data_IF_693283804292
#
_entry.id   IF_693283804292
#
_cell.length_a   1.000
_cell.length_b   1.000
_cell.length_c   1.000
_cell.angle_alpha   90.00
_cell.angle_beta   90.00
_cell.angle_gamma   90.00
#
_symmetry.space_group_name_H-M   'P 1'
#
loop_
_entity.id
_entity.type
_entity.pdbx_description
1 polymer ?
#
# COMPACT_ATOMS: atom_id res chain seq x y z
N UNK A 1 -15.37 10.93 21.69
CA UNK A 1 -14.72 10.58 20.95
C UNK A 1 -15.12 8.54 20.58
N UNK A 2 -15.28 7.92 19.66
CA UNK A 2 -15.45 6.44 19.11
C UNK A 2 -14.18 5.88 18.94
N UNK A 3 -13.49 4.38 19.62
CA UNK A 3 -13.12 4.18 19.74
C UNK A 3 -12.81 2.35 19.52
N UNK A 4 -11.62 2.09 19.48
CA UNK A 4 -11.34 0.42 19.35
C UNK A 4 -11.61 0.12 20.11
N UNK A 5 -12.10 -1.09 20.72
CA UNK A 5 -12.39 -2.08 21.75
C UNK A 5 -11.33 -2.51 22.58
N UNK A 6 -10.68 -2.81 21.27
CA UNK A 6 -8.76 -3.65 21.60
C UNK A 6 -7.55 -2.77 22.21
N UNK A 7 -7.80 -1.78 21.04
CA UNK A 7 -6.66 -1.02 20.93
C UNK A 7 -6.77 0.28 21.32
N UNK A 8 -8.11 0.83 21.83
CA UNK A 8 -8.38 1.87 21.99
C UNK A 8 -8.15 3.23 21.14
N UNK A 9 -7.59 2.97 20.11
CA UNK A 9 -7.56 3.89 19.10
C UNK A 9 -8.57 4.82 18.55
N UNK A 10 -8.67 5.67 18.28
CA UNK A 10 -10.07 6.01 17.24
C UNK A 10 -10.37 5.57 16.00
N UNK A 11 -11.71 4.98 15.78
CA UNK A 11 -12.47 4.31 15.16
C UNK A 11 -13.85 4.93 14.40
N UNK A 12 -12.93 5.63 13.76
CA UNK A 12 -14.23 6.77 12.56
C UNK A 12 -15.85 6.88 12.86
N UNK A 13 -15.74 7.20 14.23
CA UNK A 13 -17.43 7.86 14.80
C UNK A 13 -17.13 8.41 16.12
N UNK A 14 -18.00 9.27 16.31
CA UNK A 14 -18.09 9.89 18.26
C UNK A 14 -19.83 9.91 18.15
N UNK A 15 -19.34 10.96 19.66
CA UNK A 15 -20.73 11.43 20.26
C UNK A 15 -20.69 12.73 20.39
N UNK A 16 -21.56 13.61 19.81
CA UNK A 16 -21.62 14.95 19.90
C UNK A 16 -22.85 15.48 20.90
N UNK A 17 -22.75 16.07 22.20
CA UNK A 17 -23.96 16.68 23.04
C UNK A 17 -23.74 18.26 22.94
N UNK A 18 -25.56 18.33 22.35
CA UNK A 18 -25.74 19.39 22.62
C UNK A 18 -26.37 19.76 23.79
N UNK A 19 -26.89 21.25 24.10
CA UNK A 19 -27.54 21.50 25.14
C UNK A 19 -28.93 21.52 25.09
N UNK A 20 -29.47 21.67 23.86
CA UNK A 20 -30.47 21.88 23.10
C UNK A 20 -31.22 20.94 22.20
N UNK A 21 -32.36 20.29 22.16
CA UNK A 21 -32.58 19.39 21.25
C UNK A 21 -32.88 20.34 20.05
N UNK A 22 -33.24 21.01 19.99
CA UNK A 22 -33.16 22.43 18.45
C UNK A 22 -31.42 22.26 17.53
N UNK A 23 -30.86 22.25 18.89
CA UNK A 23 -29.40 22.41 17.94
C UNK A 23 -28.78 20.99 17.72
N UNK A 24 -29.45 20.00 18.24
CA UNK A 24 -29.28 18.61 17.86
C UNK A 24 -29.78 18.46 16.30
N UNK A 25 -31.00 18.76 16.24
CA UNK A 25 -31.99 18.93 14.86
C UNK A 25 -31.25 19.41 13.58
N UNK A 26 -30.49 20.46 14.14
CA UNK A 26 -29.75 21.50 13.41
C UNK A 26 -28.67 20.97 12.71
N UNK A 27 -27.91 20.15 13.79
CA UNK A 27 -26.54 19.36 13.37
C UNK A 27 -26.78 18.43 12.11
N UNK A 28 -28.52 17.56 12.47
CA UNK A 28 -28.90 16.55 11.63
C UNK A 28 -29.10 17.40 10.33
N UNK A 29 -29.85 18.22 10.16
CA UNK A 29 -29.96 19.23 9.00
C UNK A 29 -28.75 19.78 8.20
N UNK A 30 -27.76 20.64 8.50
CA UNK A 30 -27.31 21.79 7.97
C UNK A 30 -25.62 20.80 7.94
N UNK A 31 -25.33 20.01 8.85
CA UNK A 31 -24.03 19.17 9.38
C UNK A 31 -23.83 17.91 8.53
N UNK A 32 -24.27 17.14 8.92
CA UNK A 32 -25.12 15.90 7.72
C UNK A 32 -24.94 16.03 6.62
N UNK A 33 -23.97 15.50 5.96
CA UNK A 33 -23.78 15.37 4.62
C UNK A 33 -22.82 16.64 3.67
N UNK A 34 -22.11 16.95 4.98
CA UNK A 34 -20.88 17.96 4.87
C UNK A 34 -19.59 17.21 4.62
N UNK A 35 -18.81 18.23 4.21
CA UNK A 35 -17.00 17.43 4.27
C UNK A 35 -16.52 18.42 5.92
N UNK A 36 -16.01 17.14 6.11
CA UNK A 36 -14.69 16.87 7.90
C UNK A 36 -13.95 16.39 7.15
N UNK A 37 -12.24 16.98 7.15
CA UNK A 37 -11.24 16.51 6.57
C UNK A 37 -11.59 15.27 5.09
N UNK A 38 -11.65 16.56 4.53
CA UNK A 38 -12.23 15.80 3.43
C UNK A 38 -13.69 14.64 2.87
N UNK A 39 -13.89 14.54 4.17
CA UNK A 39 -15.19 13.20 3.91
C UNK A 39 -16.18 13.31 4.56
N UNK A 40 -17.19 12.89 3.87
CA UNK A 40 -18.83 13.39 4.00
C UNK A 40 -19.23 12.30 5.37
N UNK A 41 -19.08 12.94 6.06
CA UNK A 41 -20.21 13.10 7.48
C UNK A 41 -21.32 12.58 7.33
N UNK A 42 -21.90 11.22 8.25
CA UNK A 42 -23.35 11.52 8.66
C UNK A 42 -23.52 11.71 10.38
N UNK A 43 -24.70 12.51 10.26
CA UNK A 43 -25.18 13.02 11.83
C UNK A 43 -26.48 11.83 11.96
N UNK A 44 -26.38 11.19 12.98
CA UNK A 44 -27.94 10.46 13.60
C UNK A 44 -28.30 10.91 15.01
N UNK A 45 -29.55 10.64 15.90
CA UNK A 45 -30.01 11.02 16.88
C UNK A 45 -29.61 9.60 17.32
N UNK A 46 -29.19 10.01 19.06
CA UNK A 46 -28.90 9.34 19.83
C UNK A 46 -29.52 9.15 21.06
N UNK A 47 -30.13 7.87 21.32
CA UNK A 47 -30.52 7.97 23.01
C UNK A 47 -29.76 8.44 23.97
N UNK A 48 -28.50 8.49 24.05
CA UNK A 48 -27.93 9.47 25.05
C UNK A 48 -26.35 8.36 25.14
N UNK A 49 -25.13 9.17 25.52
CA UNK A 49 -24.01 8.99 26.06
C UNK A 49 -24.51 7.70 27.17
N UNK A 50 -23.89 6.89 26.78
CA UNK A 50 -23.48 5.72 28.42
C UNK A 50 -22.08 5.01 28.21
N UNK A 51 -21.43 4.54 29.20
CA UNK A 51 -20.28 3.76 29.17
C UNK A 51 -20.61 2.27 28.79
N UNK A 52 -19.84 2.27 27.59
CA UNK A 52 -19.19 1.18 26.79
C UNK A 52 -19.59 1.74 25.30
N UNK A 53 -20.28 2.45 25.16
CA UNK A 53 -20.65 2.63 23.93
C UNK A 53 -19.54 3.78 23.19
N UNK A 54 -18.83 4.33 23.71
CA UNK A 54 -17.81 4.65 23.03
C UNK A 54 -16.69 3.76 22.22
N UNK A 55 -16.97 2.37 22.29
CA UNK A 55 -15.80 1.15 21.67
C UNK A 55 -16.64 1.05 20.51
N UNK A 56 -16.05 0.28 19.35
CA UNK A 56 -16.46 -0.38 18.10
C UNK A 56 -17.11 -1.62 18.67
N UNK A 57 -18.42 -2.28 17.86
CA UNK A 57 -18.72 -3.30 18.25
C UNK A 57 -18.05 -4.64 17.15
N UNK A 58 -17.23 -4.16 16.07
CA UNK A 58 -16.72 -5.22 15.53
C UNK A 58 -15.93 -6.15 15.87
N UNK A 59 -15.81 -7.72 15.33
CA UNK A 59 -15.20 -8.82 16.11
C UNK A 59 -13.49 -7.92 15.64
N UNK A 60 -13.31 -7.32 15.41
CA UNK A 60 -11.80 -6.73 15.65
C UNK A 60 -11.38 -6.04 16.36
N UNK A 61 -12.65 -4.95 16.65
CA UNK A 61 -12.63 -4.23 18.28
C UNK A 61 -13.03 -2.46 16.92
N UNK A 62 -13.15 -2.37 16.16
CA UNK A 62 -13.43 -1.48 15.08
C UNK A 62 -14.87 -1.16 15.60
N UNK A 63 -15.46 -0.55 14.27
CA UNK A 63 -16.72 -0.66 13.63
C UNK A 63 -17.13 -1.71 12.79
N UNK A 64 -18.20 -2.30 13.52
CA UNK A 64 -18.47 -3.22 12.62
C UNK A 64 -18.83 -2.86 10.73
N UNK A 65 -19.39 -1.91 10.43
CA UNK A 65 -19.18 -1.26 8.86
C UNK A 65 -18.10 -1.67 8.30
N UNK A 66 -16.41 -1.47 9.33
CA UNK A 66 -15.50 -0.92 8.90
C UNK A 66 -14.98 -3.05 8.20
N UNK A 67 -15.38 -3.68 8.93
CA UNK A 67 -15.14 -5.47 8.89
C UNK A 67 -15.56 -5.79 7.19
N UNK A 68 -16.22 -5.94 6.91
CA UNK A 68 -16.49 -6.12 5.44
C UNK A 68 -16.72 -5.92 4.74
N UNK A 69 -15.96 -4.00 4.68
CA UNK A 69 -15.54 -3.14 3.60
C UNK A 69 -14.41 -3.87 2.98
N UNK A 70 -14.54 -3.79 1.24
CA UNK A 70 -13.88 -4.13 0.28
C UNK A 70 -13.17 -2.88 -0.22
N UNK A 71 -13.14 -1.52 -0.13
CA UNK A 71 -12.53 -0.73 -0.15
C UNK A 71 -11.21 -0.57 0.45
N UNK A 72 -10.20 -0.06 -0.24
CA UNK A 72 -8.92 0.54 0.51
C UNK A 72 -9.30 2.11 0.52
N UNK A 73 -9.22 2.05 2.13
CA UNK A 73 -9.06 3.49 2.65
C UNK A 73 -8.53 3.96 3.76
N UNK A 74 -7.00 5.08 2.96
CA UNK A 74 -6.52 5.10 4.01
C UNK A 74 -6.95 6.01 5.18
N UNK A 75 -7.84 6.67 5.53
CA UNK A 75 -8.65 7.87 6.25
C UNK A 75 -9.27 6.72 7.28
N UNK A 76 -9.04 5.39 7.14
CA UNK A 76 -9.68 4.42 8.17
C UNK A 76 -8.70 3.42 8.22
N UNK A 77 -7.25 3.07 8.00
CA UNK A 77 -6.48 1.82 8.19
C UNK A 77 -6.60 0.90 6.62
N UNK A 78 -7.01 1.11 5.80
CA UNK A 78 -6.91 0.84 4.51
C UNK A 78 -7.44 -0.17 3.95
N UNK A 79 -7.71 -1.77 4.14
CA UNK A 79 -8.57 -2.57 3.40
C UNK A 79 -9.41 -2.79 4.90
N UNK A 80 -10.69 -3.57 5.03
CA UNK A 80 -11.38 -3.43 5.58
C UNK A 80 -10.90 -4.90 6.49
N UNK A 81 -11.39 -5.03 7.82
CA UNK A 81 -10.43 -6.35 8.51
C UNK A 81 -10.44 -7.36 8.15
N UNK A 82 -11.87 -8.10 7.41
CA UNK A 82 -11.42 -9.45 6.42
C UNK A 82 -10.62 -9.67 5.74
N UNK A 83 -10.88 -8.57 4.90
CA UNK A 83 -9.61 -8.25 3.62
C UNK A 83 -8.57 -8.34 3.94
N UNK A 84 -7.70 -7.45 5.06
CA UNK A 84 -6.33 -7.06 5.80
C UNK A 84 -6.11 -9.01 6.13
N UNK A 85 -7.01 -9.03 6.78
CA UNK A 85 -6.53 -10.86 7.10
C UNK A 85 -6.25 -11.58 5.88
N UNK A 86 -7.11 -11.98 5.36
CA UNK A 86 -7.08 -12.73 4.18
C UNK A 86 -6.00 -12.09 3.28
N UNK A 87 -5.37 -11.11 3.07
CA UNK A 87 -3.95 -10.71 2.40
C UNK A 87 -2.71 -11.09 3.47
N UNK A 88 -3.31 -11.07 4.90
CA UNK A 88 -1.83 -11.72 5.65
C UNK A 88 -1.69 -12.91 5.60
N UNK A 89 -2.67 -13.52 5.68
CA UNK A 89 -2.75 -15.05 5.32
C UNK A 89 -2.01 -15.75 3.82
N UNK A 90 -2.83 -15.13 3.10
CA UNK A 90 -1.87 -15.59 1.71
C UNK A 90 -0.61 -14.76 1.30
N UNK A 91 -0.05 -14.03 1.99
CA UNK A 91 1.17 -13.49 2.05
C UNK A 91 2.23 -14.28 2.73
N UNK A 92 1.70 -14.45 3.99
CA UNK A 92 2.01 -15.95 4.81
C UNK A 92 2.57 -17.13 3.67
N UNK A 93 1.26 -17.68 3.40
CA UNK A 93 1.05 -18.66 2.69
C UNK A 93 1.92 -18.85 1.74
N UNK A 94 2.40 -17.75 0.89
CA UNK A 94 3.04 -17.30 0.01
C UNK A 94 4.68 -17.65 0.42
N UNK A 95 5.14 -16.71 1.63
CA UNK A 95 6.25 -16.72 2.35
C UNK A 95 6.26 -18.35 2.76
N UNK A 96 5.90 -19.00 3.28
CA UNK A 96 5.87 -20.79 4.04
C UNK A 96 6.02 -21.30 2.56
N UNK A 97 5.39 -20.81 1.36
CA UNK A 97 6.32 -21.86 0.24
C UNK A 97 7.30 -22.22 -0.09
N UNK A 98 7.95 -20.81 0.03
CA UNK A 98 9.03 -20.06 -0.99
C UNK A 98 10.05 -20.47 0.93
N UNK A 99 9.83 -20.51 1.65
CA UNK A 99 10.78 -20.72 2.75
C UNK A 99 12.04 -21.74 2.74
N UNK A 100 11.96 -22.60 1.87
CA UNK A 100 12.40 -23.95 1.53
C UNK A 100 13.19 -23.46 0.39
N UNK A 101 12.94 -22.74 -0.15
CA UNK A 101 13.72 -22.22 -1.27
C UNK A 101 15.04 -21.64 -0.92
N UNK A 102 15.02 -21.00 -0.12
CA UNK A 102 16.29 -20.73 0.61
C UNK A 102 17.46 -21.63 1.17
N UNK A 103 16.93 -22.62 1.34
CA UNK A 103 17.68 -23.48 2.54
C UNK A 103 18.01 -24.99 2.02
N UNK A 104 17.31 -24.99 0.52
CA UNK A 104 17.79 -26.34 -0.06
C UNK A 104 19.04 -27.03 -0.86
N UNK A 105 19.44 -27.68 -1.54
CA UNK A 105 20.38 -28.14 -2.12
C UNK A 105 20.14 -27.22 -3.30
N UNK A 106 20.46 -25.90 -3.82
CA UNK A 106 20.17 -25.38 -5.02
C UNK A 106 20.04 -23.95 -4.52
N UNK A 107 19.77 -23.82 -3.00
CA UNK A 107 19.85 -21.89 -2.61
C UNK A 107 20.98 -21.32 -3.11
N UNK A 108 20.40 -20.51 -3.77
CA UNK A 108 21.09 -19.30 -4.65
C UNK A 108 21.91 -18.46 -3.58
N UNK A 109 23.09 -18.62 -2.76
CA UNK A 109 23.95 -17.87 -1.52
C UNK A 109 23.61 -16.47 -1.88
N UNK A 110 23.66 -15.92 -1.09
CA UNK A 110 23.69 -14.70 -0.81
C UNK A 110 24.78 -13.92 -1.38
N UNK A 111 25.59 -14.07 -2.13
CA UNK A 111 26.34 -13.32 -2.78
C UNK A 111 26.17 -12.09 -3.58
N UNK A 112 25.87 -10.94 -2.84
CA UNK A 112 25.82 -9.76 -3.35
C UNK A 112 26.43 -8.70 -2.60
N UNK A 113 27.30 -8.85 -1.56
CA UNK A 113 27.52 -7.78 -0.84
C UNK A 113 28.61 -6.80 -1.76
N UNK A 114 29.54 -7.74 -2.58
CA UNK A 114 30.69 -7.68 -3.05
C UNK A 114 30.82 -6.10 -4.23
N UNK A 115 29.70 -5.11 -3.97
CA UNK A 115 29.34 -4.35 -5.19
C UNK A 115 29.08 -3.25 -4.06
N UNK A 116 29.56 -2.83 -2.92
CA UNK A 116 29.88 -1.88 -2.07
C UNK A 116 31.29 -1.30 -2.30
N UNK A 117 31.91 -0.48 -3.45
CA UNK A 117 32.77 -0.09 -3.84
C UNK A 117 33.20 0.73 -2.21
N UNK A 118 34.49 0.44 -1.69
CA UNK A 118 35.42 0.72 -1.18
C UNK A 118 35.58 1.92 -1.87
N UNK A 119 35.67 3.43 -1.50
CA UNK A 119 36.60 4.43 -2.45
C UNK A 119 38.01 4.36 -1.92
N UNK A 120 38.48 4.42 -2.62
CA UNK A 120 40.12 4.07 -2.23
C UNK A 120 41.07 3.48 -3.79
N UNK A 121 41.14 4.57 -4.46
CA UNK A 121 42.74 4.77 -5.44
C UNK A 121 43.59 2.98 -6.14
N UNK A 122 43.16 2.91 -7.44
CA UNK A 122 44.35 2.68 -7.37
C UNK A 122 44.38 1.57 -9.06
N UNK A 123 44.76 1.71 -10.30
CA UNK A 123 45.24 1.11 -11.41
C UNK A 123 44.09 0.13 -12.39
N UNK A 124 44.36 1.12 -13.21
CA UNK A 124 43.41 0.51 -14.56
C UNK A 124 43.85 -0.32 -15.22
N UNK A 125 43.44 -2.09 -15.30
CA UNK A 125 44.27 -3.26 -15.74
C UNK A 125 43.09 -3.70 -16.85
N UNK A 126 43.14 -3.34 -18.08
CA UNK A 126 42.32 -3.49 -19.75
C UNK A 126 42.28 -4.71 -19.32
N UNK A 127 41.45 -5.74 -19.21
CA UNK A 127 41.03 -7.01 -19.44
C UNK A 127 40.44 -6.77 -20.64
N UNK A 128 40.85 -6.28 -22.29
CA UNK A 128 40.34 -6.71 -23.15
C UNK A 128 40.95 -8.13 -23.64
N UNK A 129 39.95 -9.16 -23.61
CA UNK A 129 40.92 -10.25 -24.66
C UNK A 129 40.50 -9.95 -26.02
N UNK A 130 41.70 -10.19 -26.58
CA UNK A 130 42.10 -9.77 -27.99
C UNK A 130 40.89 -11.02 -28.66
N UNK A 131 40.96 -10.59 -30.28
CA UNK A 131 40.37 -11.38 -31.05
C UNK A 131 41.37 -11.87 -32.15
N UNK A 132 40.97 -13.21 -31.91
CA UNK A 132 42.11 -13.82 -32.76
C UNK A 132 42.34 -13.46 -34.33
N UNK A 133 43.38 -13.26 -34.85
CA UNK A 133 43.87 -12.92 -36.00
C UNK A 133 43.24 -13.88 -37.32
N UNK A 134 42.95 -14.59 -37.19
CA UNK A 134 42.42 -15.58 -38.61
C UNK A 134 41.26 -15.73 -39.12
N UNK A 135 40.18 -14.36 -38.62
CA UNK A 135 38.52 -14.43 -38.53
C UNK A 135 38.42 -12.84 -39.82
N UNK A 136 39.65 -12.56 -40.84
CA UNK A 136 39.47 -11.67 -42.06
C UNK A 136 38.84 -12.84 -43.13
N UNK A 137 37.14 -12.33 -42.75
CA UNK A 137 36.34 -12.86 -43.83
C UNK A 137 35.28 -11.86 -43.67
N UNK A 138 35.52 -11.07 -44.89
CA UNK A 138 34.95 -9.92 -45.65
C UNK A 138 33.53 -8.97 -44.87
N UNK A 139 34.02 -7.29 -45.19
CA UNK A 139 33.09 -6.47 -43.75
C UNK A 139 33.17 -5.15 -45.14
N UNK A 140 32.57 -5.83 -46.52
CA UNK A 140 32.00 -4.49 -47.07
C UNK A 140 30.65 -4.62 -47.26
N UNK A 141 30.29 -3.41 -46.96
CA UNK A 141 29.06 -2.89 -47.58
C UNK A 141 27.26 -2.94 -46.14
N UNK A 142 27.44 -1.53 -45.40
CA UNK A 142 26.09 -1.21 -45.65
C UNK A 142 26.02 -1.19 -43.57
N UNK A 143 25.64 -0.03 -43.06
CA UNK A 143 25.68 1.37 -43.65
C UNK A 143 23.90 1.13 -43.00
N UNK A 144 23.79 2.20 -42.18
CA UNK A 144 22.27 3.07 -41.57
C UNK A 144 21.34 2.53 -40.90
N UNK A 145 21.42 3.39 -39.20
CA UNK A 145 20.51 3.86 -38.87
C UNK A 145 19.93 2.80 -37.81
N UNK A 146 19.73 2.98 -36.41
CA UNK A 146 18.90 3.42 -35.40
C UNK A 146 17.74 4.48 -36.19
N UNK A 147 15.90 4.23 -35.69
CA UNK A 147 15.52 5.47 -35.69
C UNK A 147 14.27 4.77 -34.44
N UNK A 148 14.18 5.58 -33.78
CA UNK A 148 12.92 5.87 -32.99
C UNK A 148 12.19 6.66 -33.85
N UNK A 149 10.96 6.42 -33.90
CA UNK A 149 9.91 7.02 -34.13
C UNK A 149 8.47 7.26 -33.43
N UNK A 150 8.17 8.00 -32.60
CA UNK A 150 6.73 8.62 -31.89
C UNK A 150 5.62 7.72 -32.10
N UNK A 151 4.72 7.57 -31.70
CA UNK A 151 3.50 7.20 -31.86
C UNK A 151 2.44 7.88 -30.65
N UNK A 152 2.43 9.07 -30.80
CA UNK A 152 1.29 9.90 -30.31
C UNK A 152 1.05 11.30 -31.21
N UNK A 153 -0.17 10.84 -32.11
CA UNK A 153 -0.47 11.57 -32.70
C UNK A 153 -1.43 11.48 -33.38
N UNK A 154 -2.92 11.70 -33.36
CA UNK A 154 -3.86 11.08 -34.04
C UNK A 154 -5.42 10.34 -33.52
N UNK A 155 -5.89 10.47 -32.44
CA UNK A 155 -7.61 10.18 -32.49
C UNK A 155 -7.88 11.80 -31.73
N UNK A 156 -8.50 12.39 -32.65
CA UNK A 156 -9.71 13.20 -32.37
C UNK A 156 -10.69 11.61 -32.21
#
# INVERSE_FOLDING_TARGET
>A
MGLDRNTRTPCGFCFVEYYTHAEALASMRYVSGTKLDERIIRCDLDLGYREGRQFGRGKSGGQVRDEHRQDYDPGRGGWGAQAQKLEIERRREVEERYADAQEGPGAVAGGGEDWKEAEGAGETKNLKRERSPDDDGDNLRLGQRSRVDDIDAERM
#
